data_IF_547520693355
#
_entry.id   IF_547520693355
#
_cell.length_a   1.000
_cell.length_b   1.000
_cell.length_c   1.000
_cell.angle_alpha   90.00
_cell.angle_beta   90.00
_cell.angle_gamma   90.00
#
_symmetry.space_group_name_H-M   'P 1'
#
loop_
_entity.id
_entity.type
_entity.pdbx_description
1 polymer ?
#
# COMPACT_ATOMS: atom_id res chain seq x y z
N UNK A 1 11.59 2.86 -3.98
CA UNK A 1 10.12 2.35 -4.85
C UNK A 1 10.46 1.09 -5.88
N UNK A 2 11.24 1.38 -6.83
CA UNK A 2 11.68 0.25 -7.64
C UNK A 2 11.92 -1.11 -7.09
N UNK A 3 12.31 -1.28 -5.90
CA UNK A 3 12.71 -2.54 -4.98
C UNK A 3 11.84 -3.34 -4.75
N UNK A 4 10.68 -2.44 -4.16
CA UNK A 4 9.09 -2.61 -3.56
C UNK A 4 8.02 -3.01 -4.84
N UNK A 5 8.41 -2.56 -6.12
CA UNK A 5 7.88 -2.25 -7.25
C UNK A 5 7.89 -3.87 -8.05
N UNK A 6 9.28 -4.71 -8.23
CA UNK A 6 9.40 -5.98 -8.39
C UNK A 6 9.88 -6.83 -7.54
N UNK A 7 9.57 -6.42 -6.52
CA UNK A 7 9.69 -7.65 -5.27
C UNK A 7 8.11 -9.01 -5.31
N UNK A 8 8.87 -9.82 -5.11
CA UNK A 8 8.03 -10.91 -4.73
C UNK A 8 6.59 -11.05 -4.09
N UNK A 9 6.69 -9.56 -3.01
CA UNK A 9 5.70 -9.34 -2.11
C UNK A 9 4.43 -8.99 -2.98
N UNK A 10 5.24 -7.68 -3.71
CA UNK A 10 4.39 -7.03 -5.30
C UNK A 10 3.88 -8.07 -5.96
N UNK A 11 4.59 -9.09 -6.56
CA UNK A 11 3.75 -10.13 -7.30
C UNK A 11 2.84 -11.00 -6.61
N UNK A 12 2.93 -11.03 -5.12
CA UNK A 12 2.04 -11.96 -4.61
C UNK A 12 0.83 -11.29 -4.70
N UNK A 13 0.70 -9.89 -3.92
CA UNK A 13 -0.70 -8.81 -3.98
C UNK A 13 -1.20 -8.98 -5.25
N UNK A 14 -0.58 -8.67 -6.09
CA UNK A 14 -1.04 -8.76 -7.85
C UNK A 14 -1.90 -10.07 -7.59
N UNK A 15 -1.35 -11.28 -7.94
CA UNK A 15 -1.93 -12.40 -7.78
C UNK A 15 -3.31 -12.36 -7.21
N UNK A 16 -3.01 -11.97 -5.69
CA UNK A 16 -4.42 -12.17 -4.92
C UNK A 16 -5.56 -10.82 -5.58
N UNK A 17 -4.97 -10.17 -6.13
CA UNK A 17 -5.94 -8.98 -6.47
C UNK A 17 -6.60 -9.34 -7.99
N UNK A 18 -5.76 -10.11 -8.74
CA UNK A 18 -6.11 -10.54 -9.83
C UNK A 18 -7.21 -11.87 -9.45
N UNK A 19 -7.06 -13.02 -8.78
CA UNK A 19 -8.02 -13.54 -8.77
C UNK A 19 -9.42 -12.94 -8.16
N UNK A 20 -8.88 -12.16 -6.96
CA UNK A 20 -9.89 -10.90 -6.34
C UNK A 20 -11.19 -10.69 -8.11
N UNK A 21 -10.48 -9.94 -9.19
CA UNK A 21 -11.58 -9.84 -9.91
C UNK A 21 -11.91 -11.01 -10.72
N UNK A 22 -11.87 -11.96 -10.47
CA UNK A 22 -11.90 -13.72 -11.48
C UNK A 22 -11.23 -13.10 -12.54
N UNK A 23 -9.99 -13.00 -12.83
CA UNK A 23 -8.96 -13.18 -13.91
C UNK A 23 -7.88 -14.19 -12.89
N UNK A 24 -8.57 -15.51 -13.23
CA UNK A 24 -8.17 -17.01 -13.16
C UNK A 24 -7.51 -17.26 -14.84
N UNK A 25 -6.57 -17.81 -14.85
CA UNK A 25 -5.90 -18.69 -16.10
C UNK A 25 -4.81 -19.87 -15.65
N UNK A 26 -5.30 -20.57 -16.51
CA UNK A 26 -4.32 -21.86 -16.24
C UNK A 26 -4.90 -22.42 -15.35
N UNK A 27 -4.18 -23.54 -14.02
CA UNK A 27 -4.29 -24.18 -13.38
C UNK A 27 -5.18 -24.02 -12.17
N UNK A 28 -5.30 -22.68 -11.99
CA UNK A 28 -6.09 -22.24 -10.73
C UNK A 28 -7.83 -22.33 -11.24
N UNK A 29 -8.04 -22.02 -12.69
CA UNK A 29 -9.28 -21.70 -13.03
C UNK A 29 -9.77 -23.42 -12.60
N UNK A 30 -9.31 -24.20 -13.09
CA UNK A 30 -9.92 -25.81 -12.99
C UNK A 30 -9.63 -26.00 -11.50
N UNK A 31 -8.77 -25.94 -10.70
CA UNK A 31 -8.71 -25.82 -9.29
C UNK A 31 -9.75 -24.99 -8.56
N UNK A 32 -9.96 -23.93 -8.93
CA UNK A 32 -11.21 -22.76 -8.56
C UNK A 32 -12.35 -24.10 -8.32
N UNK A 33 -12.76 -24.54 -9.12
CA UNK A 33 -13.61 -24.75 -9.82
C UNK A 33 -14.55 -26.03 -9.19
N UNK A 34 -13.26 -26.50 -8.75
CA UNK A 34 -13.50 -27.97 -8.29
C UNK A 34 -13.11 -27.54 -6.43
N UNK A 35 -13.29 -26.44 -5.97
CA UNK A 35 -13.26 -25.88 -5.08
C UNK A 35 -15.24 -25.88 -4.70
N UNK A 36 -15.61 -26.79 -3.35
CA UNK A 36 -16.74 -26.15 -2.84
C UNK A 36 -16.87 -24.94 -2.47
N UNK A 37 -16.34 -23.83 -2.55
CA UNK A 37 -16.27 -22.16 -1.93
C UNK A 37 -17.24 -21.89 -3.38
N UNK A 38 -18.37 -21.14 -3.23
CA UNK A 38 -19.00 -20.41 -4.23
C UNK A 38 -18.19 -19.05 -4.20
N UNK A 39 -18.07 -18.53 -6.16
CA UNK A 39 -16.97 -17.63 -6.54
C UNK A 39 -17.52 -16.10 -6.63
N UNK A 40 -18.26 -16.26 -5.76
CA UNK A 40 -18.57 -14.66 -5.22
C UNK A 40 -17.96 -14.56 -3.99
N UNK A 41 -17.50 -15.86 -2.75
CA UNK A 41 -16.95 -16.08 -1.55
C UNK A 41 -15.34 -16.15 -1.70
N UNK A 42 -15.28 -16.86 -2.54
CA UNK A 42 -13.69 -16.85 -3.25
C UNK A 42 -13.01 -15.41 -3.66
N UNK A 43 -13.61 -14.69 -4.61
CA UNK A 43 -13.15 -13.77 -4.54
C UNK A 43 -13.25 -12.53 -3.70
N UNK A 44 -13.96 -12.57 -2.43
CA UNK A 44 -13.74 -11.90 -1.18
C UNK A 44 -12.96 -11.70 -0.70
N UNK A 45 -12.53 -13.76 -0.46
CA UNK A 45 -11.30 -14.21 0.53
C UNK A 45 -10.06 -13.71 -0.03
N UNK A 46 -10.00 -14.03 -0.87
CA UNK A 46 -8.80 -13.09 -2.39
C UNK A 46 -8.21 -11.45 -2.09
N UNK A 47 -9.58 -11.06 -1.86
CA UNK A 47 -9.17 -9.32 -1.76
C UNK A 47 -9.34 -9.39 -0.12
N UNK A 48 -10.10 -9.76 0.82
CA UNK A 48 -9.55 -9.69 1.71
C UNK A 48 -8.05 -9.82 2.66
N UNK A 49 -7.49 -11.17 1.84
CA UNK A 49 -6.16 -11.86 1.88
C UNK A 49 -5.21 -11.15 0.97
N UNK A 50 -5.30 -10.03 0.27
CA UNK A 50 -5.04 -9.09 -0.32
C UNK A 50 -4.28 -7.71 0.68
N UNK A 51 -5.64 -7.33 1.54
CA UNK A 51 -5.72 -6.54 2.63
C UNK A 51 -4.45 -6.56 3.46
N UNK A 52 -4.69 -7.98 4.11
CA UNK A 52 -4.46 -8.56 5.28
C UNK A 52 -2.71 -8.22 4.96
N UNK A 53 -2.00 -8.54 3.33
CA UNK A 53 -1.03 -8.85 3.42
C UNK A 53 -0.10 -7.46 3.17
N UNK A 54 -1.12 -6.26 2.61
CA UNK A 54 -0.73 -5.17 2.42
C UNK A 54 -0.94 -4.67 3.80
N UNK A 55 -1.18 -4.77 4.98
CA UNK A 55 -1.15 -3.92 6.37
C UNK A 55 0.02 -4.98 6.59
N UNK A 56 0.41 -6.27 6.77
CA UNK A 56 1.48 -6.95 7.00
C UNK A 56 2.63 -6.10 6.67
N UNK A 57 3.01 -5.52 4.96
CA UNK A 57 4.19 -4.74 4.68
C UNK A 57 4.20 -3.37 5.03
N UNK A 58 3.44 -2.93 5.40
CA UNK A 58 2.71 -1.07 5.40
C UNK A 58 2.51 -0.85 6.92
N UNK A 59 2.93 -2.11 7.57
CA UNK A 59 2.56 -1.34 8.86
C UNK A 59 4.10 -1.08 9.67
N UNK A 60 3.95 -0.89 11.28
CA UNK A 60 5.03 -0.16 11.83
C UNK A 60 5.78 -1.11 11.86
N UNK A 61 7.74 -1.08 11.87
CA UNK A 61 8.64 -1.76 11.67
C UNK A 61 8.20 -2.86 10.51
N UNK A 62 7.54 -2.89 9.35
CA UNK A 62 7.46 -3.86 8.39
C UNK A 62 8.29 -3.54 7.44
N UNK A 63 8.33 -4.18 6.53
CA UNK A 63 9.30 -4.53 5.25
C UNK A 63 9.09 -3.14 4.28
N UNK A 64 7.92 -2.27 4.21
CA UNK A 64 7.31 -1.26 3.82
C UNK A 64 6.86 0.03 4.46
N UNK A 65 7.51 -0.11 5.72
CA UNK A 65 7.51 0.58 6.75
C UNK A 65 8.65 1.79 6.41
N UNK A 66 9.09 3.10 5.34
CA UNK A 66 10.10 3.74 5.56
C UNK A 66 10.10 4.70 6.78
N UNK A 67 9.63 4.81 7.44
CA UNK A 67 8.93 6.14 8.51
C UNK A 67 10.75 6.10 9.63
N UNK A 68 10.99 4.70 9.91
CA UNK A 68 12.39 4.54 10.40
C UNK A 68 13.24 5.07 9.79
N UNK A 69 13.59 5.27 8.60
CA UNK A 69 14.97 5.24 7.71
C UNK A 69 14.61 6.98 7.37
N UNK A 70 13.24 7.41 7.21
CA UNK A 70 13.35 8.83 6.86
C UNK A 70 13.36 9.42 8.54
N UNK A 71 12.83 9.31 9.33
CA UNK A 71 12.77 9.99 10.77
C UNK A 71 14.39 10.73 11.17
N UNK A 72 15.22 9.62 11.16
CA UNK A 72 16.52 10.06 11.48
C UNK A 72 17.60 10.53 10.39
N UNK A 73 16.81 10.76 9.28
CA UNK A 73 17.58 11.19 8.24
C UNK A 73 16.80 12.62 7.82
N UNK A 74 15.40 12.96 8.24
CA UNK A 74 14.95 13.77 7.60
C UNK A 74 14.15 14.77 8.76
N UNK A 75 14.26 14.14 9.98
CA UNK A 75 13.53 14.74 11.30
C UNK A 75 12.35 14.43 11.60
N UNK A 76 11.08 15.04 12.30
CA UNK A 76 10.02 14.15 12.53
C UNK A 76 8.94 14.97 11.58
N UNK A 77 9.39 16.75 11.15
CA UNK A 77 8.26 17.45 10.20
C UNK A 77 9.18 18.26 8.84
N UNK A 78 8.44 18.45 8.13
CA UNK A 78 8.74 19.08 6.92
C UNK A 78 7.83 20.48 6.95
N UNK A 79 8.67 21.69 7.11
CA UNK A 79 7.97 22.90 6.86
C UNK A 79 8.16 23.47 5.80
N UNK A 80 6.84 23.65 4.82
CA UNK A 80 6.87 24.40 3.95
C UNK A 80 6.58 25.93 4.09
N UNK A 81 7.61 26.26 3.67
CA UNK A 81 8.11 28.09 4.12
C UNK A 81 7.09 28.23 3.29
N UNK A 82 6.78 28.24 2.10
CA UNK A 82 5.59 29.09 1.33
C UNK A 82 4.59 29.36 1.49
N UNK A 83 3.86 28.04 2.25
CA UNK A 83 2.40 28.04 2.64
C UNK A 83 2.40 28.36 4.20
N UNK A 84 3.58 27.97 4.81
CA UNK A 84 3.70 28.44 6.35
C UNK A 84 2.99 27.01 7.15
N UNK A 85 3.12 25.74 6.78
CA UNK A 85 2.20 24.79 7.46
C UNK A 85 3.34 23.91 7.42
N UNK A 86 3.30 22.64 8.60
CA UNK A 86 4.03 22.34 8.81
C UNK A 86 3.24 20.83 8.58
N UNK A 87 4.42 19.46 7.71
CA UNK A 87 3.78 18.29 7.38
C UNK A 87 4.60 17.28 7.97
N UNK A 88 4.11 16.38 8.79
CA UNK A 88 4.70 15.04 8.77
C UNK A 88 5.04 14.53 8.19
N UNK A 89 6.41 13.56 8.10
CA UNK A 89 7.32 13.24 7.09
C UNK A 89 7.04 12.26 6.84
N UNK A 90 6.14 11.36 7.25
CA UNK A 90 5.17 10.24 7.04
C UNK A 90 4.69 10.50 5.43
N UNK A 91 4.66 11.17 4.91
CA UNK A 91 4.25 12.01 3.46
C UNK A 91 4.49 11.13 2.48
N UNK A 92 5.70 10.75 2.72
CA UNK A 92 7.12 10.67 1.80
C UNK A 92 6.92 8.70 1.65
N UNK A 93 6.35 8.26 3.08
CA UNK A 93 5.63 6.47 3.01
C UNK A 93 4.73 6.64 2.44
N UNK A 94 3.11 7.69 3.10
CA UNK A 94 2.23 7.73 2.21
C UNK A 94 2.23 7.87 0.55
N UNK A 95 3.23 8.77 -0.03
CA UNK A 95 2.94 8.72 -1.04
C UNK A 95 4.02 7.31 -2.00
N UNK A 96 4.94 6.55 -1.56
CA UNK A 96 5.41 5.32 -2.05
C UNK A 96 3.78 4.83 -1.73
N UNK A 97 2.63 4.47 -0.75
CA UNK A 97 1.83 3.11 -0.41
C UNK A 97 1.16 4.11 -1.68
N UNK A 98 0.98 5.26 -1.83
CA UNK A 98 0.02 5.78 -3.19
C UNK A 98 0.50 5.04 -4.54
N UNK A 99 2.22 4.68 -4.86
CA UNK A 99 2.17 4.46 -5.93
C UNK A 99 2.37 2.78 -6.19
N UNK A 100 2.57 2.40 -4.76
CA UNK A 100 2.84 0.81 -4.74
C UNK A 100 1.70 0.00 -5.14
N UNK A 101 0.73 0.82 -3.96
CA UNK A 101 -0.79 0.57 -4.12
C UNK A 101 -1.13 0.68 -5.55
N UNK A 102 -0.89 1.38 -6.55
CA UNK A 102 -1.36 1.50 -7.69
C UNK A 102 -0.63 -0.21 -8.34
N UNK A 103 0.48 -0.02 -8.69
CA UNK A 103 0.95 -1.24 -9.08
C UNK A 103 0.39 -2.43 -8.53
N UNK A 104 -0.13 -2.84 -7.74
CA UNK A 104 -0.21 -3.92 -7.06
C UNK A 104 -1.94 -4.14 -7.43
N UNK A 105 -2.76 -3.00 -7.76
CA UNK A 105 -3.96 -2.91 -8.43
C UNK A 105 -4.98 -2.80 -7.30
N UNK A 106 -4.41 -1.95 -6.58
CA UNK A 106 -5.76 -1.34 -5.37
C UNK A 106 -5.84 0.21 -6.02
N UNK A 107 -7.47 0.57 -5.97
CA UNK A 107 -7.71 1.96 -6.46
C UNK A 107 -7.24 2.81 -5.66
N UNK A 108 -6.68 4.68 -6.10
CA UNK A 108 -6.46 5.17 -4.55
C UNK A 108 -7.62 4.91 -3.57
N UNK A 109 -9.31 5.15 -3.97
CA UNK A 109 -10.02 5.28 -3.19
C UNK A 109 -10.28 4.06 -1.67
N UNK A 110 -9.50 2.97 -2.59
CA UNK A 110 -9.16 1.69 -1.69
C UNK A 110 -7.92 2.11 -0.95
N UNK A 111 -6.84 2.78 -0.79
CA UNK A 111 -6.01 2.89 -0.13
C UNK A 111 -6.12 4.19 1.10
N UNK A 112 -6.75 5.05 -0.01
CA UNK A 112 -7.56 6.17 1.09
C UNK A 112 -8.29 5.39 2.50
N UNK A 113 -9.53 4.67 1.92
CA UNK A 113 -10.01 3.92 3.21
C UNK A 113 -9.23 2.86 3.90
N UNK A 114 -8.25 2.34 2.98
CA UNK A 114 -7.66 1.22 3.84
C UNK A 114 -7.14 1.92 5.10
N UNK A 115 -7.28 2.84 5.34
CA UNK A 115 -6.42 3.35 6.49
C UNK A 115 -7.57 3.30 7.87
N UNK A 116 -8.63 3.75 7.54
CA UNK A 116 -9.92 3.65 8.10
C UNK A 116 -10.55 1.97 8.87
N UNK A 117 -9.93 1.40 8.01
CA UNK A 117 -9.90 -0.33 8.37
C UNK A 117 -9.12 -0.56 8.95
N UNK A 118 -8.00 0.05 9.24
CA UNK A 118 -6.58 -0.68 9.37
C UNK A 118 -6.55 -1.30 11.06
N UNK A 119 -7.43 -1.21 11.84
CA UNK A 119 -8.00 -1.82 13.04
C UNK A 119 -8.50 -3.01 12.85
N UNK A 120 -9.37 -3.51 12.06
CA UNK A 120 -10.36 -4.33 10.96
C UNK A 120 -9.23 -5.27 10.94
N UNK A 121 -8.54 -4.67 9.56
CA UNK A 121 -7.71 -5.77 9.54
C UNK A 121 -6.41 -6.39 10.35
N UNK A 122 -5.89 -5.27 11.08
CA UNK A 122 -5.27 -6.26 12.25
C UNK A 122 -5.75 -7.34 12.95
N UNK A 123 -7.02 -6.83 13.41
CA UNK A 123 -7.78 -7.99 13.74
C UNK A 123 -8.40 -9.20 13.21
N UNK A 124 -7.94 -8.61 11.99
CA UNK A 124 -8.10 -10.16 10.71
C UNK A 124 -6.83 -10.72 11.30
N UNK A 125 -5.86 -9.93 10.71
CA UNK A 125 -4.37 -10.72 10.57
C UNK A 125 -4.54 -11.62 12.39
N UNK A 126 -4.39 -11.23 13.57
CA UNK A 126 -4.40 -11.78 14.05
C UNK A 126 -5.16 -12.92 14.47
N UNK A 127 -6.44 -13.02 13.56
CA UNK A 127 -7.72 -14.14 14.06
C UNK A 127 -7.02 -15.45 12.67
N UNK A 128 -6.82 -14.53 11.43
CA UNK A 128 -6.11 -15.96 10.42
C UNK A 128 -4.31 -16.52 10.93
N UNK A 129 -4.39 -15.79 11.82
CA UNK A 129 -2.84 -16.16 12.13
C UNK A 129 -1.73 -15.60 11.18
N UNK A 130 -0.54 -15.05 11.55
CA UNK A 130 0.44 -13.75 10.73
C UNK A 130 1.00 -15.31 9.80
N UNK A 131 1.33 -16.26 10.38
CA UNK A 131 2.17 -17.37 9.86
C UNK A 131 1.62 -17.99 8.59
N UNK A 132 0.26 -18.10 8.89
CA UNK A 132 -0.40 -18.61 7.50
C UNK A 132 -0.96 -18.13 6.47
N UNK A 133 -0.81 -16.50 6.35
CA UNK A 133 -0.74 -15.34 5.58
C UNK A 133 0.85 -15.35 5.15
N UNK A 134 1.72 -15.47 5.45
CA UNK A 134 2.99 -15.65 4.74
C UNK A 134 3.24 -16.92 4.13
N UNK A 135 2.73 -18.33 4.73
CA UNK A 135 2.72 -19.29 3.91
C UNK A 135 2.07 -19.42 2.82
N UNK A 136 0.94 -18.60 3.11
CA UNK A 136 -0.65 -18.62 1.85
C UNK A 136 0.60 -17.72 0.68
N UNK A 137 1.37 -16.59 1.41
CA UNK A 137 2.07 -15.81 0.26
C UNK A 137 3.29 -16.48 -0.52
N UNK A 138 4.22 -17.41 0.32
CA UNK A 138 5.08 -17.92 -0.05
C UNK A 138 4.96 -19.37 -0.87
N UNK A 139 3.70 -19.67 -0.92
CA UNK A 139 3.30 -20.98 -1.64
C UNK A 139 2.97 -20.18 -2.78
N UNK A 140 2.07 -19.26 -3.17
CA UNK A 140 2.12 -18.35 -3.90
C UNK A 140 2.88 -17.84 -5.30
N UNK A 141 3.79 -17.38 -4.70
CA UNK A 141 5.46 -16.88 -4.87
C UNK A 141 6.06 -17.97 -5.21
N UNK A 142 5.93 -19.29 -4.59
CA UNK A 142 7.44 -20.50 -5.48
C UNK A 142 6.19 -21.21 -6.25
N UNK A 143 5.02 -20.61 -7.24
CA UNK A 143 4.19 -21.26 -7.85
C UNK A 143 3.57 -22.81 -7.05
N UNK A 144 3.85 -23.00 -5.76
CA UNK A 144 3.18 -24.18 -5.29
C UNK A 144 1.39 -23.79 -5.11
N UNK A 145 0.23 -24.05 -5.98
CA UNK A 145 -0.86 -23.41 -6.02
C UNK A 145 -1.49 -24.48 -5.26
N UNK A 146 -1.20 -25.89 -5.31
CA UNK A 146 -2.04 -26.45 -4.35
C UNK A 146 -2.46 -26.36 -2.71
N UNK A 147 -0.82 -26.19 -2.25
CA UNK A 147 -0.93 -25.51 -0.67
C UNK A 147 -1.39 -24.04 -0.75
N UNK A 148 -1.24 -23.14 -1.88
CA UNK A 148 -2.20 -21.97 -1.30
C UNK A 148 -3.08 -22.29 -1.60
N UNK A 149 -3.78 -23.13 -2.46
CA UNK A 149 -5.23 -23.04 -2.09
C UNK A 149 -5.84 -24.26 -0.97
N UNK A 150 -4.99 -25.11 -0.39
CA UNK A 150 -5.56 -25.55 0.56
C UNK A 150 -5.27 -24.68 1.89
N UNK A 151 -4.73 -23.73 2.38
CA UNK A 151 -4.65 -22.73 3.15
C UNK A 151 -6.04 -21.59 2.75
N UNK A 152 -5.85 -21.49 1.66
CA UNK A 152 -7.62 -20.87 0.99
C UNK A 152 -8.98 -21.35 1.36
N UNK A 153 -8.82 -22.52 1.34
CA UNK A 153 -9.86 -23.81 1.62
C UNK A 153 -10.06 -23.61 2.69
N UNK A 154 -9.11 -23.73 3.85
CA UNK A 154 -9.14 -23.78 5.69
C UNK A 154 -9.76 -22.46 5.99
N UNK A 155 -9.30 -21.33 5.45
CA UNK A 155 -9.67 -20.32 5.71
C UNK A 155 -11.37 -20.27 5.24
N UNK A 156 -11.72 -20.55 3.92
CA UNK A 156 -12.64 -20.17 3.50
C UNK A 156 -13.47 -21.18 4.56
N UNK A 157 -13.66 -22.08 4.88
CA UNK A 157 -14.34 -22.76 5.85
C UNK A 157 -14.79 -22.68 7.16
N UNK A 158 -14.07 -21.81 7.57
CA UNK A 158 -13.73 -20.91 8.92
C UNK A 158 -15.04 -19.57 9.03
N UNK A 159 -16.22 -19.86 9.23
CA UNK A 159 -17.32 -19.26 9.10
C UNK A 159 -16.98 -17.69 10.33
N UNK A 160 -16.00 -18.05 10.86
CA UNK A 160 -15.90 -16.43 11.59
C UNK A 160 -15.34 -15.31 10.62
N UNK A 161 -14.11 -16.30 10.35
CA UNK A 161 -13.16 -15.77 9.28
C UNK A 161 -13.93 -15.05 7.98
N UNK A 162 -14.75 -15.65 7.48
CA UNK A 162 -15.52 -15.56 6.12
C UNK A 162 -16.52 -14.43 6.54
N UNK A 163 -17.15 -14.38 7.63
CA UNK A 163 -17.57 -13.08 7.98
C UNK A 163 -17.07 -11.66 7.94
N UNK A 164 -15.95 -11.78 8.85
CA UNK A 164 -14.85 -11.05 9.10
C UNK A 164 -13.84 -10.40 7.57
N UNK A 165 -14.06 -11.33 6.90
CA UNK A 165 -13.01 -10.85 5.70
C UNK A 165 -14.49 -10.45 4.45
N UNK A 166 -15.98 -10.82 4.77
CA UNK A 166 -16.95 -9.56 4.32
C UNK A 166 -17.17 -8.66 4.62
N UNK A 167 -17.10 -8.48 5.73
CA UNK A 167 -17.19 -7.35 6.77
C UNK A 167 -16.56 -5.76 6.16
N UNK A 168 -14.65 -6.63 6.14
CA UNK A 168 -14.00 -5.44 5.95
C UNK A 168 -14.08 -4.84 4.37
N UNK A 169 -14.59 -6.37 3.67
CA UNK A 169 -14.45 -6.13 2.28
C UNK A 169 -15.38 -5.18 1.45
N UNK A 170 -16.73 -5.13 2.26
CA UNK A 170 -17.81 -4.35 2.47
C UNK A 170 -17.33 -3.00 2.82
N UNK A 171 -16.99 -2.69 3.44
CA UNK A 171 -16.05 -1.34 4.08
C UNK A 171 -15.64 -0.50 3.30
N UNK A 172 -14.32 -1.58 2.92
CA UNK A 172 -13.86 -0.46 1.96
C UNK A 172 -14.41 -0.36 0.52
N UNK A 173 -15.01 -1.17 0.36
CA UNK A 173 -15.60 -0.85 -1.21
C UNK A 173 -16.88 0.06 -1.05
N UNK A 174 -17.72 0.04 0.21
CA UNK A 174 -18.69 0.89 0.43
C UNK A 174 -18.24 2.94 0.11
N UNK A 175 -16.94 2.90 1.22
CA UNK A 175 -16.02 4.16 0.76
C UNK A 175 -17.13 5.57 1.32
N UNK A 176 -18.23 4.66 2.42
CA UNK A 176 -19.18 6.54 3.30
C UNK A 176 -18.10 6.14 4.74
N UNK A 177 -16.90 6.07 4.91
CA UNK A 177 -16.19 5.78 6.02
C UNK A 177 -16.35 7.49 6.69
N UNK A 178 -17.63 8.27 6.81
CA UNK A 178 -17.35 9.66 7.34
C UNK A 178 -16.06 9.88 8.46
N UNK A 179 -15.30 11.38 8.01
CA UNK A 179 -14.35 11.39 8.85
C UNK A 179 -13.32 11.25 8.29
N UNK A 180 -12.64 10.85 6.55
CA UNK A 180 -11.57 11.27 5.81
C UNK A 180 -11.61 12.86 5.25
N UNK A 181 -11.84 13.57 6.20
CA UNK A 181 -11.70 15.12 5.85
C UNK A 181 -10.33 15.45 5.77
N UNK A 182 -9.49 15.12 4.51
CA UNK A 182 -8.46 16.44 4.32
C UNK A 182 -7.14 16.46 4.96
N UNK A 183 -6.89 14.98 5.61
CA UNK A 183 -5.68 14.95 6.08
C UNK A 183 -4.49 14.65 5.00
N UNK A 184 -3.05 15.38 5.78
CA UNK A 184 -2.40 15.15 4.41
C UNK A 184 -2.26 13.60 4.18
N UNK A 185 -2.05 12.67 5.05
CA UNK A 185 -2.09 11.67 4.47
C UNK A 185 -2.80 10.89 3.43
N UNK A 186 -4.28 11.45 2.93
CA UNK A 186 -5.07 11.46 1.90
C UNK A 186 -4.01 12.09 0.78
N UNK A 187 -4.20 13.33 1.37
CA UNK A 187 -3.49 13.91 -0.01
C UNK A 187 -2.18 13.35 -0.51
N UNK A 188 -1.24 12.92 0.23
CA UNK A 188 -0.13 12.40 0.02
C UNK A 188 -0.28 10.86 -0.85
N UNK A 189 -0.90 10.07 -0.38
CA UNK A 189 -1.63 8.53 -0.90
C UNK A 189 -2.35 9.40 -2.55
N UNK A 190 -3.30 10.66 -2.80
CA UNK A 190 -3.51 10.49 -4.02
C UNK A 190 -2.30 11.26 -5.18
N UNK A 191 -1.34 12.01 -4.14
CA UNK A 191 -0.09 12.38 -4.69
C UNK A 191 0.66 10.82 -6.07
N UNK A 192 0.50 10.26 -4.78
CA UNK A 192 1.32 9.20 -4.84
C UNK A 192 0.76 8.08 -6.09
N UNK A 193 -0.65 8.30 -6.32
CA UNK A 193 -1.41 7.02 -6.75
C UNK A 193 -1.54 7.58 -8.26
N UNK A 194 -2.23 9.26 -8.17
CA UNK A 194 -2.66 9.55 -9.45
C UNK A 194 -1.62 11.08 -9.74
N UNK A 195 -0.80 11.32 -9.29
CA UNK A 195 0.52 12.03 -9.97
C UNK A 195 1.63 11.55 -10.24
N UNK A 196 1.80 10.34 -9.19
CA UNK A 196 3.08 9.59 -9.58
C UNK A 196 2.41 8.86 -10.78
N UNK A 197 1.84 7.19 -10.25
CA UNK A 197 1.66 6.41 -10.94
C UNK A 197 0.66 6.64 -12.62
N UNK A 198 -0.42 7.64 -12.56
CA UNK A 198 -1.45 7.59 -13.63
C UNK A 198 -0.62 8.59 -14.36
N UNK A 199 0.45 9.37 -13.85
CA UNK A 199 1.37 10.70 -15.23
C UNK A 199 2.22 9.21 -16.03
N UNK A 200 3.26 8.97 -14.95
CA UNK A 200 4.34 8.03 -15.39
C UNK A 200 4.50 6.53 -15.42
N UNK A 201 3.45 5.58 -14.77
CA UNK A 201 2.94 4.33 -15.17
C UNK A 201 4.56 4.05 -14.44
N UNK A 202 4.99 2.60 -15.30
CA UNK A 202 6.19 2.02 -14.84
C UNK A 202 7.35 2.71 -14.73
N UNK A 203 7.55 3.56 -15.46
CA UNK A 203 8.30 4.39 -16.63
C UNK A 203 8.80 5.50 -15.57
N UNK A 204 8.12 5.91 -14.50
CA UNK A 204 8.60 6.81 -13.28
C UNK A 204 10.13 6.78 -12.80
N UNK A 205 10.94 5.43 -12.03
CA UNK A 205 12.02 5.42 -11.90
C UNK A 205 12.92 5.83 -12.81
N UNK A 206 12.97 5.55 -14.03
CA UNK A 206 13.44 5.37 -15.13
C UNK A 206 13.54 6.79 -15.87
N UNK A 207 12.75 7.72 -15.81
CA UNK A 207 12.63 8.80 -16.42
C UNK A 207 13.44 10.21 -16.04
N UNK A 208 14.22 10.88 -16.94
CA UNK A 208 14.87 11.78 -16.05
C UNK A 208 13.92 12.94 -15.63
N UNK A 209 12.55 13.08 -16.59
CA UNK A 209 12.10 13.89 -16.16
C UNK A 209 11.07 13.69 -14.75
N UNK A 210 10.99 12.22 -14.69
CA UNK A 210 10.90 11.87 -12.88
C UNK A 210 11.64 12.23 -11.67
N UNK A 211 13.03 12.24 -11.86
CA UNK A 211 13.91 12.36 -11.27
C UNK A 211 14.10 13.68 -11.31
N UNK A 212 14.43 14.43 -12.20
CA UNK A 212 14.06 15.94 -12.23
C UNK A 212 12.74 16.40 -11.22
N UNK A 213 11.61 15.59 -11.29
CA UNK A 213 10.66 15.57 -10.54
C UNK A 213 10.47 15.49 -9.07
N UNK A 214 10.99 14.62 -8.45
CA UNK A 214 11.23 14.17 -7.43
C UNK A 214 12.37 15.72 -6.84
N UNK A 215 13.33 15.21 -7.36
CA UNK A 215 14.94 16.40 -7.22
C UNK A 215 13.98 17.70 -7.19
N UNK A 216 12.89 18.00 -8.25
CA UNK A 216 12.28 19.15 -8.08
C UNK A 216 11.26 19.79 -6.87
N UNK A 217 10.62 18.45 -6.35
CA UNK A 217 9.89 18.33 -5.13
C UNK A 217 11.18 18.91 -3.94
N UNK A 218 12.14 17.92 -3.94
CA UNK A 218 13.49 18.40 -3.04
C UNK A 218 14.11 19.48 -3.31
N UNK A 219 14.20 20.61 -4.46
CA UNK A 219 14.56 21.64 -5.13
C UNK A 219 13.90 22.96 -5.33
N UNK A 220 12.52 22.53 -4.82
CA UNK A 220 11.50 23.93 -4.76
C UNK A 220 11.52 23.35 -3.03
N UNK A 221 11.26 23.01 -2.68
CA UNK A 221 11.76 22.80 -0.93
C UNK A 221 12.77 23.37 -0.39
N UNK A 222 13.45 23.91 -1.24
CA UNK A 222 15.20 24.27 -1.69
C UNK A 222 14.81 25.78 -2.06
N UNK A 223 13.65 26.52 -1.75
CA UNK A 223 14.34 28.36 -1.97
C UNK A 223 14.12 29.11 -1.06
N UNK A 224 13.25 29.09 0.08
CA UNK A 224 12.84 29.95 1.05
C UNK A 224 12.60 30.17 2.46
N UNK A 225 14.30 30.76 2.67
CA UNK A 225 13.84 30.81 4.31
C UNK A 225 14.14 32.68 4.32
N UNK A 226 13.11 32.96 5.16
CA UNK A 226 13.08 34.70 5.24
C UNK A 226 14.39 35.19 5.66
N UNK A 227 15.04 34.75 7.14
CA UNK A 227 16.20 35.55 7.29
C UNK A 227 17.48 34.49 8.32
N UNK A 228 18.53 33.83 7.49
CA UNK A 228 18.95 33.16 8.48
C UNK A 228 21.03 33.68 7.25
N UNK A 229 21.61 34.10 8.75
CA UNK A 229 22.64 34.49 8.37
C UNK A 229 23.64 33.32 7.88
N UNK A 230 23.55 32.11 7.79
CA UNK A 230 24.27 31.09 7.31
C UNK A 230 24.44 30.67 5.47
N UNK A 231 25.46 31.45 5.24
CA UNK A 231 26.14 31.15 4.10
C UNK A 231 27.42 30.13 4.27
N UNK A 232 27.67 28.92 3.60
CA UNK A 232 27.48 28.84 2.10
C UNK A 232 27.67 26.90 2.16
N UNK A 233 26.84 27.00 1.01
CA UNK A 233 26.53 25.62 0.49
C UNK A 233 25.40 24.59 0.52
N UNK A 234 24.49 24.90 1.48
CA UNK A 234 23.44 24.34 1.36
C UNK A 234 22.40 25.59 0.94
N UNK A 235 22.00 25.20 -0.30
CA UNK A 235 20.60 25.57 -1.41
C UNK A 235 19.97 24.39 -1.09
N UNK A 236 19.05 25.19 0.73
CA UNK A 236 17.70 25.86 0.44
C UNK A 236 16.92 25.21 0.65
N UNK A 237 16.64 24.28 1.66
CA UNK A 237 15.03 24.01 1.94
C UNK A 237 14.48 23.21 2.92
N UNK A 238 12.79 22.74 3.39
CA UNK A 238 12.50 22.24 4.13
C UNK A 238 13.62 21.12 4.83
N UNK A 239 13.63 22.08 6.38
CA UNK A 239 14.56 22.04 7.18
C UNK A 239 14.26 21.05 8.00
N UNK A 240 14.64 19.82 8.30
CA UNK A 240 14.45 18.83 9.13
C UNK A 240 14.49 19.79 10.49
N UNK A 241 13.24 20.00 10.93
CA UNK A 241 13.18 20.13 12.49
C UNK A 241 13.06 18.94 13.83
#
# INVERSE_FOLDING_TARGET
MESNRNSLEAEALKTLNRFGKGDYTGTWLDNIRSLSVPTKVFRVLMKGLAYAYWAILVGPERKWDHKPSIFPAFGKYSLDASQGKIYFNDIWSNMHYGYIGKVVGFSEKKLIYGAAVAQAVDDLIKKIGRNRIDELVENIISRDFNRALETVVEIANDPELRQKLQEIYEKVKQGDIAGLDNDDDSGSIVLGSERLYDKYGDGFIDSKETREFIIGIIRRRRKYAPNSDLKLDAIEGICAI
#
